data_IF_558757123267
#
_entry.id   IF_558757123267
#
_cell.length_a   1.000
_cell.length_b   1.000
_cell.length_c   1.000
_cell.angle_alpha   90.00
_cell.angle_beta   90.00
_cell.angle_gamma   90.00
#
_symmetry.space_group_name_H-M   'P 1'
#
loop_
_entity.id
_entity.type
_entity.pdbx_description
1 polymer ?
#
# COMPACT_ATOMS: atom_id res chain seq x y z
N UNK A 1 18.02 -8.58 11.90
CA UNK A 1 16.86 -9.66 11.12
C UNK A 1 16.01 -10.11 12.33
N UNK A 2 16.41 -11.06 13.08
CA UNK A 2 15.48 -11.76 14.07
C UNK A 2 15.14 -10.14 14.60
N UNK A 3 15.10 -9.58 15.08
CA UNK A 3 14.44 -8.49 16.12
C UNK A 3 13.43 -7.70 15.07
N UNK A 4 13.53 -7.47 14.12
CA UNK A 4 12.19 -6.88 13.45
C UNK A 4 11.25 -7.80 13.29
N UNK A 5 11.83 -8.89 13.02
CA UNK A 5 10.09 -10.52 12.72
C UNK A 5 9.83 -11.13 14.13
N UNK A 6 10.73 -10.67 14.83
CA UNK A 6 10.07 -10.87 16.48
C UNK A 6 9.13 -9.66 16.79
N UNK A 7 9.67 -8.61 16.73
CA UNK A 7 9.05 -7.40 16.61
C UNK A 7 7.23 -7.29 16.27
N UNK A 8 7.19 -8.25 14.64
CA UNK A 8 6.31 -8.03 14.02
C UNK A 8 5.23 -8.96 14.20
N UNK A 9 5.74 -10.20 14.89
CA UNK A 9 4.95 -11.28 16.00
C UNK A 9 4.50 -10.64 16.99
N UNK A 10 5.19 -9.87 17.77
CA UNK A 10 4.42 -9.37 19.47
C UNK A 10 3.20 -8.42 18.78
N UNK A 11 3.35 -7.45 17.33
CA UNK A 11 2.40 -6.72 17.51
C UNK A 11 1.71 -7.18 16.98
N UNK A 12 1.83 -8.34 16.16
CA UNK A 12 0.57 -9.45 15.66
C UNK A 12 -0.82 -9.97 16.71
N UNK A 13 -0.01 -10.80 17.81
CA UNK A 13 -0.22 -10.70 19.06
C UNK A 13 -1.18 -10.14 19.81
N UNK A 14 -0.74 -8.74 19.84
CA UNK A 14 -1.36 -7.81 20.26
C UNK A 14 -2.27 -7.30 19.50
N UNK A 15 -2.78 -7.05 18.19
CA UNK A 15 -3.48 -6.40 17.82
C UNK A 15 -3.84 -7.05 15.94
N UNK A 16 -4.75 -8.47 16.62
CA UNK A 16 -4.88 -9.36 15.72
C UNK A 16 -5.41 -8.47 14.01
N UNK A 17 -6.78 -7.46 14.32
CA UNK A 17 -7.03 -6.58 13.60
C UNK A 17 -6.25 -5.78 12.52
N UNK A 18 -5.29 -5.11 12.98
CA UNK A 18 -4.38 -4.28 12.68
C UNK A 18 -3.22 -5.27 11.35
N UNK A 19 -3.45 -6.82 12.44
CA UNK A 19 -2.50 -7.60 11.55
C UNK A 19 -3.38 -7.86 10.14
N UNK A 20 -4.42 -8.37 9.96
CA UNK A 20 -5.53 -8.43 9.07
C UNK A 20 -5.70 -7.19 7.82
N UNK A 21 -5.60 -6.34 8.45
CA UNK A 21 -5.16 -5.38 7.62
C UNK A 21 -4.40 -4.86 6.67
N UNK A 22 -3.19 -5.43 7.41
CA UNK A 22 -1.96 -5.40 7.03
C UNK A 22 -1.75 -6.31 5.56
N UNK A 23 -2.60 -7.67 6.24
CA UNK A 23 -2.41 -8.53 5.22
C UNK A 23 -3.06 -8.53 3.85
N UNK A 24 -4.31 -8.09 4.24
CA UNK A 24 -5.61 -7.82 2.80
C UNK A 24 -4.73 -5.99 2.22
N UNK A 25 -3.86 -5.68 2.73
CA UNK A 25 -3.37 -4.33 2.06
C UNK A 25 -1.96 -4.65 1.43
N UNK A 26 -1.48 -5.43 1.85
CA UNK A 26 -0.08 -6.58 0.58
C UNK A 26 -0.55 -6.97 -0.55
N UNK A 27 -2.02 -7.50 0.07
CA UNK A 27 -2.59 -8.80 -0.88
C UNK A 27 -3.45 -7.89 -1.95
N UNK A 28 -3.77 -6.67 -1.78
CA UNK A 28 -4.83 -5.85 -2.73
C UNK A 28 -3.50 -5.28 -3.59
N UNK A 29 -2.65 -4.81 -2.85
CA UNK A 29 -0.97 -3.83 -3.34
C UNK A 29 -0.91 -4.71 -4.30
N UNK A 30 -0.04 -6.10 -4.02
CA UNK A 30 0.42 -7.02 -4.98
C UNK A 30 -0.40 -7.05 -6.15
N UNK A 31 -1.91 -7.31 -5.93
CA UNK A 31 -2.85 -7.09 -7.27
C UNK A 31 -2.72 -6.44 -8.09
N UNK A 32 -2.61 -4.95 -7.72
CA UNK A 32 -2.37 -3.80 -8.59
C UNK A 32 -1.12 -3.53 -9.22
N UNK A 33 -0.51 -4.84 -9.16
CA UNK A 33 0.70 -4.55 -10.39
C UNK A 33 1.71 -3.40 -10.25
N UNK A 34 1.74 -2.39 -9.59
CA UNK A 34 2.38 -0.93 -9.79
C UNK A 34 3.64 -0.97 -10.15
N UNK A 35 3.43 0.23 -11.01
CA UNK A 35 4.39 0.61 -11.85
C UNK A 35 6.14 0.10 -11.23
N UNK A 36 6.81 -0.33 -11.45
CA UNK A 36 7.83 -0.13 -10.50
C UNK A 36 8.51 1.36 -10.73
N UNK A 37 8.64 1.67 -9.60
CA UNK A 37 9.07 3.17 -8.59
C UNK A 37 8.18 3.58 -8.18
N UNK A 38 6.69 2.91 -8.59
CA UNK A 38 5.65 3.30 -7.53
C UNK A 38 5.34 2.40 -6.30
N UNK A 39 5.57 3.39 -5.13
CA UNK A 39 5.03 2.58 -3.50
C UNK A 39 3.84 3.28 -3.24
N UNK A 40 2.99 2.29 -2.14
CA UNK A 40 1.37 2.87 -1.56
C UNK A 40 2.22 2.41 -0.52
N UNK A 41 2.35 3.41 0.80
CA UNK A 41 2.19 3.28 1.94
C UNK A 41 1.14 3.62 2.50
N UNK A 42 0.59 3.26 3.68
CA UNK A 42 -0.89 3.59 4.85
C UNK A 42 -0.14 3.94 6.06
N UNK A 43 -0.50 4.64 6.80
CA UNK A 43 -0.47 4.57 7.94
C UNK A 43 -0.36 3.32 9.42
N UNK A 44 0.72 3.56 10.06
CA UNK A 44 1.15 2.03 10.75
C UNK A 44 -0.14 1.47 11.32
N UNK A 45 -0.94 2.24 12.16
CA UNK A 45 -2.25 2.08 12.62
C UNK A 45 -3.59 1.88 11.75
N UNK A 46 -3.80 2.00 10.49
CA UNK A 46 -4.42 2.45 9.64
C UNK A 46 -5.99 3.47 10.01
N UNK A 47 -5.50 4.25 10.97
CA UNK A 47 -6.06 5.48 11.83
C UNK A 47 -6.41 6.52 10.74
N UNK A 48 -5.96 6.15 9.56
CA UNK A 48 -6.41 7.76 8.73
C UNK A 48 -6.97 7.11 7.13
N UNK A 49 -8.40 7.40 7.15
CA UNK A 49 -8.91 7.24 5.74
C UNK A 49 -7.75 7.93 4.41
N UNK A 50 -6.99 7.69 4.41
CA UNK A 50 -5.61 8.61 3.56
C UNK A 50 -4.78 7.50 2.86
N UNK A 51 -4.48 7.12 1.56
CA UNK A 51 -3.53 6.80 1.27
C UNK A 51 -2.15 7.58 0.07
N UNK A 52 -0.72 6.90 0.92
CA UNK A 52 0.36 7.94 0.25
C UNK A 52 0.39 7.20 -0.67
N UNK A 53 0.67 7.57 -1.94
CA UNK A 53 1.42 7.16 -3.35
C UNK A 53 3.56 8.24 -3.41
N UNK A 54 4.41 6.82 -2.90
CA UNK A 54 5.60 7.73 -3.28
C UNK A 54 5.89 6.98 -4.43
N UNK A 55 6.29 8.13 -5.96
CA UNK A 55 6.90 7.93 -7.27
C UNK A 55 8.61 8.38 -7.17
N UNK A 56 9.12 7.18 -7.37
CA UNK A 56 10.96 7.63 -7.81
C UNK A 56 10.86 7.90 -9.04
N UNK A 57 11.41 9.24 -9.49
CA UNK A 57 11.44 9.51 -11.30
C UNK A 57 12.98 10.34 -11.33
N UNK A 58 13.77 10.27 -11.84
CA UNK A 58 14.86 10.61 -12.60
C UNK A 58 14.81 11.86 -13.46
N UNK A 59 13.76 11.81 -14.35
CA UNK A 59 13.19 12.84 -15.01
C UNK A 59 11.57 13.12 -15.31
N UNK A 60 11.47 14.55 -15.52
CA UNK A 60 9.62 14.29 -15.91
C UNK A 60 8.97 13.68 -16.65
N UNK A 61 10.06 13.05 -17.63
CA UNK A 61 8.98 12.10 -18.90
C UNK A 61 9.23 10.76 -18.42
N UNK A 62 9.89 10.65 -17.04
CA UNK A 62 9.60 9.58 -16.44
C UNK A 62 8.35 9.18 -15.57
N UNK A 63 8.52 10.45 -14.98
CA UNK A 63 7.73 11.12 -14.14
C UNK A 63 6.10 10.69 -14.49
N UNK A 64 6.37 11.63 -15.98
CA UNK A 64 4.89 11.18 -16.64
C UNK A 64 4.83 9.84 -16.41
N UNK A 65 5.55 9.07 -17.48
CA UNK A 65 5.19 7.56 -18.01
C UNK A 65 4.04 7.12 -16.45
N UNK A 66 5.18 7.12 -15.19
CA UNK A 66 4.95 5.88 -14.19
C UNK A 66 3.28 6.62 -13.84
N UNK A 67 2.75 8.36 -13.93
CA UNK A 67 1.69 8.48 -13.86
C UNK A 67 0.93 8.16 -14.74
N UNK A 68 1.30 7.88 -16.05
CA UNK A 68 0.29 7.34 -16.64
C UNK A 68 -0.16 5.77 -16.38
N UNK A 69 0.83 5.11 -16.68
CA UNK A 69 0.41 3.69 -15.81
C UNK A 69 -0.24 3.30 -14.30
N UNK A 70 0.02 4.79 -13.76
CA UNK A 70 -0.51 4.89 -12.20
C UNK A 70 -2.01 4.81 -12.64
N UNK A 71 -2.42 5.41 -13.40
CA UNK A 71 -3.73 6.01 -13.82
C UNK A 71 -4.69 4.81 -14.40
N UNK A 72 -3.75 3.83 -15.04
CA UNK A 72 -4.30 2.78 -15.28
C UNK A 72 -5.41 1.67 -14.26
N UNK A 73 -3.76 2.07 -13.29
CA UNK A 73 -3.90 0.61 -12.17
C UNK A 73 -4.88 1.46 -10.89
N UNK A 74 -5.19 3.15 -10.86
CA UNK A 74 -6.59 3.32 -10.64
C UNK A 74 -7.75 3.01 -10.51
N UNK A 75 -7.97 2.96 -11.82
CA UNK A 75 -9.49 2.23 -12.19
C UNK A 75 -9.61 1.08 -11.84
N UNK A 76 -8.66 0.02 -11.27
CA UNK A 76 -9.00 -1.36 -10.76
C UNK A 76 -9.73 -1.18 -9.71
N UNK A 77 -10.84 -2.38 -9.85
CA UNK A 77 -11.41 -2.68 -8.38
C UNK A 77 -11.11 -2.31 -7.01
N UNK A 78 -9.15 -3.09 -7.38
CA UNK A 78 -8.43 -3.61 -6.29
C UNK A 78 -8.11 -1.81 -5.78
N UNK A 79 -8.65 -1.08 -6.13
CA UNK A 79 -7.80 0.16 -5.05
C UNK A 79 -9.25 0.74 -5.06
N UNK A 80 -9.89 0.20 -5.64
CA UNK A 80 -11.78 0.64 -4.78
C UNK A 80 -11.95 0.15 -3.55
N UNK A 81 -11.40 -1.27 -3.33
CA UNK A 81 -11.15 -2.09 -2.22
C UNK A 81 -10.45 -1.88 -1.20
N UNK A 82 -8.59 -0.79 -1.73
CA UNK A 82 -8.36 -0.69 -0.50
C UNK A 82 -9.04 0.74 0.15
N UNK A 83 -9.44 1.48 -0.37
CA UNK A 83 -10.44 2.85 -0.07
C UNK A 83 -11.33 2.50 0.92
N UNK A 84 -12.25 1.35 0.45
CA UNK A 84 -13.18 0.49 1.26
C UNK A 84 -12.42 0.13 2.18
N UNK A 85 -11.37 0.08 2.39
CA UNK A 85 -10.80 -0.74 3.83
C UNK A 85 -9.95 -0.17 4.34
N UNK A 86 -9.98 1.39 4.26
CA UNK A 86 -9.18 2.47 5.20
C UNK A 86 -10.55 3.43 5.53
N UNK A 87 -11.92 3.09 5.10
CA UNK A 87 -12.82 3.98 5.67
C UNK A 87 -13.24 3.25 6.73
N UNK A 88 -13.35 1.77 6.79
CA UNK A 88 -13.81 1.11 7.92
C UNK A 88 -15.22 0.39 7.28
#
# INVERSE_FOLDING_TARGET
>A
MLYRQFKQLLDRQRNPELSQLREQFERLSKGLKLPQGVQMENDDFFEKEELLLKIKASSSKELLSQLERLRDCLDQSEMEAIFRMLQG
#
